data_IF_145801561619
#
_entry.id   IF_145801561619
#
_cell.length_a   1.000
_cell.length_b   1.000
_cell.length_c   1.000
_cell.angle_alpha   90.00
_cell.angle_beta   90.00
_cell.angle_gamma   90.00
#
_symmetry.space_group_name_H-M   'P 1'
#
loop_
_entity.id
_entity.type
_entity.pdbx_description
1 polymer ?
#
# COMPACT_ATOMS: atom_id res chain seq x y z
N UNK A 1 -6.37 -80.14 -15.01
CA UNK A 1 -5.45 -79.02 -13.60
C UNK A 1 -5.10 -77.57 -14.13
N UNK A 2 -5.88 -76.39 -14.19
CA UNK A 2 -5.83 -75.40 -14.43
C UNK A 2 -5.36 -75.15 -13.61
N UNK A 3 -4.18 -74.18 -13.79
CA UNK A 3 -3.28 -73.32 -12.59
C UNK A 3 -3.56 -72.04 -13.12
N UNK A 4 -4.33 -71.49 -12.51
CA UNK A 4 -4.84 -69.72 -12.42
C UNK A 4 -3.52 -69.15 -11.35
N UNK A 5 -2.64 -68.69 -11.75
CA UNK A 5 -1.42 -67.15 -11.04
C UNK A 5 -2.58 -65.79 -11.22
N UNK A 6 -2.23 -65.46 -9.59
CA UNK A 6 -3.23 -64.24 -9.62
C UNK A 6 -2.35 -62.51 -10.13
N UNK A 7 -2.63 -61.89 -10.77
CA UNK A 7 -2.11 -61.01 -11.02
C UNK A 7 -1.77 -60.10 -10.17
N UNK A 8 -0.87 -59.67 -9.78
CA UNK A 8 -0.74 -58.74 -8.68
C UNK A 8 -0.59 -57.01 -9.15
N UNK A 9 -1.95 -56.56 -9.25
CA UNK A 9 -2.13 -55.03 -9.33
C UNK A 9 -1.07 -54.46 -8.19
N UNK A 10 -0.29 -53.78 -8.88
CA UNK A 10 0.60 -52.68 -8.35
C UNK A 10 0.02 -51.52 -8.37
N UNK A 11 -1.20 -50.69 -7.21
CA UNK A 11 -1.85 -49.84 -7.37
C UNK A 11 -0.70 -48.73 -7.17
N UNK A 12 -0.12 -47.48 -7.75
CA UNK A 12 1.08 -46.31 -7.79
C UNK A 12 0.02 -45.49 -7.47
N UNK A 13 -0.18 -45.12 -6.18
CA UNK A 13 -0.64 -43.85 -5.74
C UNK A 13 0.24 -42.51 -5.86
N UNK A 14 0.26 -42.44 -7.22
CA UNK A 14 0.66 -40.60 -7.24
C UNK A 14 0.33 -39.95 -6.17
N UNK A 15 0.98 -39.09 -5.42
CA UNK A 15 0.00 -38.04 -5.11
C UNK A 15 0.63 -37.11 -5.97
N UNK A 16 0.08 -36.48 -6.77
CA UNK A 16 -0.09 -34.90 -7.23
C UNK A 16 -0.18 -34.29 -5.68
N UNK A 17 0.65 -33.55 -5.55
CA UNK A 17 0.54 -32.08 -4.28
C UNK A 17 -0.20 -30.96 -5.20
N UNK A 18 -1.47 -30.38 -4.99
CA UNK A 18 -1.27 -29.03 -5.30
C UNK A 18 -0.55 -28.55 -5.21
N UNK A 19 0.62 -27.35 -6.20
CA UNK A 19 1.45 -26.55 -5.54
C UNK A 19 0.21 -25.60 -4.77
N UNK A 20 0.88 -25.07 -3.80
CA UNK A 20 0.69 -23.64 -3.23
C UNK A 20 1.04 -22.93 -3.90
N UNK A 21 0.50 -22.20 -4.76
CA UNK A 21 1.22 -20.94 -5.46
C UNK A 21 1.02 -20.05 -4.49
N UNK A 22 2.24 -19.78 -3.75
CA UNK A 22 2.41 -18.60 -2.50
C UNK A 22 1.71 -17.20 -2.80
N UNK A 23 0.71 -17.04 -2.75
CA UNK A 23 0.23 -15.84 -3.21
C UNK A 23 0.73 -14.48 -2.35
N UNK A 24 1.18 -13.88 -3.68
CA UNK A 24 2.19 -12.67 -3.96
C UNK A 24 1.74 -11.58 -3.62
N UNK A 25 2.10 -10.73 -2.56
CA UNK A 25 2.03 -9.27 -2.69
C UNK A 25 2.93 -7.99 -3.68
N UNK A 26 2.27 -7.50 -4.38
CA UNK A 26 2.64 -6.96 -5.23
C UNK A 26 2.68 -5.11 -5.25
N UNK A 27 3.75 -4.74 -4.80
CA UNK A 27 3.41 -3.11 -4.47
C UNK A 27 2.97 -2.33 -6.22
N UNK A 28 3.03 -2.78 -7.08
CA UNK A 28 2.66 -1.61 -8.44
C UNK A 28 1.14 -1.71 -8.48
N UNK A 29 0.54 -0.63 -8.29
CA UNK A 29 -1.07 -0.32 -7.92
C UNK A 29 -0.70 0.63 -7.35
N UNK A 30 -2.09 0.86 -7.19
CA UNK A 30 -2.88 2.12 -5.76
C UNK A 30 -3.04 1.83 -4.67
N UNK A 31 -2.86 2.87 -3.73
CA UNK A 31 -3.00 2.58 -2.35
C UNK A 31 -3.68 3.77 -1.79
N UNK A 32 -4.58 2.92 -0.85
CA UNK A 32 -4.54 3.96 0.39
C UNK A 32 -4.18 3.63 1.55
N UNK A 33 -4.66 4.73 2.92
CA UNK A 33 -4.00 4.70 3.54
C UNK A 33 -5.21 4.80 5.15
N UNK A 34 -5.05 4.58 6.04
CA UNK A 34 -5.84 4.73 7.10
C UNK A 34 -6.24 6.19 7.25
N UNK A 35 -5.89 7.13 7.24
CA UNK A 35 -6.03 8.62 6.35
C UNK A 35 -6.33 8.88 6.01
N UNK A 36 -6.45 8.40 4.56
CA UNK A 36 -6.82 8.66 3.19
C UNK A 36 -6.06 8.92 2.51
N UNK A 37 -4.75 9.13 2.60
CA UNK A 37 -3.68 9.48 1.56
C UNK A 37 -3.94 8.20 0.53
N UNK A 38 -3.37 8.76 -0.77
CA UNK A 38 -3.62 7.77 -1.85
C UNK A 38 -1.87 7.89 -2.50
N UNK A 39 -1.50 6.73 -2.55
CA UNK A 39 -0.56 6.81 -3.80
C UNK A 39 -0.65 5.56 -4.58
N UNK A 40 0.11 5.77 -5.51
CA UNK A 40 0.35 4.67 -6.73
C UNK A 40 1.84 4.60 -7.23
N UNK A 41 2.04 3.48 -6.97
CA UNK A 41 3.07 2.83 -7.31
C UNK A 41 3.57 2.61 -9.07
N UNK A 42 4.22 2.78 -9.36
CA UNK A 42 4.70 2.25 -10.52
C UNK A 42 5.36 0.90 -10.98
N UNK A 43 5.80 0.43 -12.53
CA UNK A 43 6.33 -0.74 -12.75
C UNK A 43 7.56 -0.95 -11.61
N UNK A 44 7.77 -1.59 -11.46
CA UNK A 44 9.20 -1.92 -10.36
C UNK A 44 10.04 -2.97 -11.46
N UNK A 45 10.88 -2.04 -11.48
CA UNK A 45 11.83 -2.60 -12.71
C UNK A 45 12.98 -4.55 -12.16
N UNK A 46 13.07 -4.56 -12.79
CA UNK A 46 14.56 -5.99 -12.98
C UNK A 46 15.12 -5.43 -11.72
N UNK A 47 15.88 -4.62 -11.21
CA UNK A 47 16.85 -4.30 -9.92
C UNK A 47 15.91 -4.06 -8.92
N UNK A 48 14.61 -3.74 -8.92
CA UNK A 48 13.66 -3.87 -7.30
C UNK A 48 13.65 -2.34 -7.48
N UNK A 49 13.52 -1.43 -8.21
CA UNK A 49 13.67 0.26 -7.59
C UNK A 49 11.67 0.46 -8.59
N UNK A 50 11.67 1.71 -7.98
CA UNK A 50 10.25 2.06 -9.11
C UNK A 50 10.25 3.66 -8.69
N UNK A 51 9.30 4.14 -8.88
CA UNK A 51 8.92 5.44 -9.12
C UNK A 51 7.32 5.54 -8.63
N UNK A 52 7.15 6.76 -8.42
CA UNK A 52 5.47 7.03 -8.22
C UNK A 52 5.09 8.30 -8.25
N UNK A 53 3.91 8.43 -7.40
CA UNK A 53 3.13 9.53 -6.91
C UNK A 53 2.36 9.71 -5.72
N UNK A 54 2.58 10.61 -4.65
CA UNK A 54 1.98 10.62 -3.52
C UNK A 54 0.76 11.47 -3.04
N UNK A 55 -0.08 11.60 -2.80
CA UNK A 55 -1.11 12.56 -2.75
C UNK A 55 -1.42 12.30 -0.98
N UNK A 56 -1.43 13.09 0.07
CA UNK A 56 -1.37 13.17 1.15
C UNK A 56 -2.82 14.00 1.84
N UNK A 57 -3.67 12.76 2.41
CA UNK A 57 -4.75 13.76 2.84
C UNK A 57 -4.39 14.57 3.94
N UNK A 58 -3.54 15.08 5.00
CA UNK A 58 -3.08 15.69 5.58
C UNK A 58 -1.76 16.58 5.43
N UNK A 59 -1.53 17.57 6.09
CA UNK A 59 -0.19 18.40 5.96
C UNK A 59 -0.40 18.99 7.80
N UNK A 60 1.01 19.39 7.91
CA UNK A 60 1.20 20.46 8.84
C UNK A 60 1.48 21.48 8.81
N UNK A 61 1.36 21.54 7.32
CA UNK A 61 1.34 23.25 7.02
C UNK A 61 0.44 24.22 6.70
N UNK A 62 0.48 24.64 6.02
CA UNK A 62 -1.05 25.76 5.95
C UNK A 62 -0.72 26.10 4.08
N UNK A 63 0.51 24.99 3.28
CA UNK A 63 -0.01 25.42 2.11
C UNK A 63 -0.52 24.44 1.29
N UNK A 64 -1.18 24.49 0.13
CA UNK A 64 -2.11 23.59 -0.53
C UNK A 64 -1.50 22.18 -1.01
N UNK A 65 -2.06 21.22 -0.60
CA UNK A 65 -1.76 19.94 -0.78
C UNK A 65 -1.31 20.07 -2.27
N UNK A 66 -0.23 18.93 -2.87
CA UNK A 66 -0.04 19.17 -4.21
C UNK A 66 0.60 17.63 -3.93
N UNK A 67 0.18 16.85 -5.42
CA UNK A 67 0.67 15.30 -5.56
C UNK A 67 2.06 15.44 -5.81
N UNK A 68 2.77 14.68 -4.73
CA UNK A 68 4.57 14.64 -4.60
C UNK A 68 5.32 13.26 -5.07
N UNK A 69 6.35 13.49 -6.28
CA UNK A 69 6.78 12.11 -6.23
C UNK A 69 7.42 11.09 -5.27
N UNK A 70 7.58 10.19 -5.49
CA UNK A 70 8.14 8.66 -4.41
C UNK A 70 9.17 8.16 -5.30
N UNK A 71 10.29 7.83 -4.97
CA UNK A 71 11.11 7.04 -5.52
C UNK A 71 11.64 6.31 -4.08
N UNK A 72 11.93 4.56 -4.75
CA UNK A 72 11.96 3.51 -3.88
C UNK A 72 12.78 2.44 -4.49
N UNK A 73 12.55 1.38 -3.71
CA UNK A 73 13.21 0.02 -3.84
C UNK A 73 12.29 -0.81 -3.09
N UNK A 74 12.38 -2.47 -3.49
CA UNK A 74 12.00 -3.38 -2.50
C UNK A 74 12.56 -4.52 -2.97
N UNK A 75 12.87 -5.65 -2.03
CA UNK A 75 13.54 -7.12 -1.98
C UNK A 75 12.95 -7.69 -2.97
N UNK A 76 13.89 -8.53 -3.67
CA UNK A 76 13.48 -9.30 -5.10
C UNK A 76 13.03 -10.45 -4.31
N UNK A 77 13.79 -10.59 -3.31
CA UNK A 77 13.53 -12.46 -2.73
C UNK A 77 12.79 -12.59 -1.34
N UNK A 78 12.03 -13.21 -1.64
CA UNK A 78 11.19 -13.43 -0.47
C UNK A 78 10.92 -15.16 -0.48
N UNK A 79 11.13 -15.86 0.30
CA UNK A 79 10.53 -17.33 0.03
C UNK A 79 9.49 -17.02 0.42
N UNK A 80 8.27 -16.04 0.92
CA UNK A 80 6.74 -16.04 0.62
C UNK A 80 6.19 -14.97 0.14
N UNK A 81 6.98 -14.27 -1.36
CA UNK A 81 6.32 -13.50 -1.67
C UNK A 81 5.87 -12.21 -1.25
N UNK A 82 6.57 -11.85 0.04
CA UNK A 82 5.72 -10.60 0.52
C UNK A 82 7.11 -10.00 0.72
N UNK A 83 7.59 -9.27 -0.01
CA UNK A 83 9.09 -8.41 0.40
C UNK A 83 8.73 -6.45 1.18
N UNK A 84 9.62 -6.76 1.86
CA UNK A 84 10.29 -5.70 2.40
C UNK A 84 10.61 -4.50 1.48
N UNK A 85 10.37 -3.09 1.62
CA UNK A 85 10.42 -2.04 0.80
C UNK A 85 10.78 -1.17 1.19
N UNK A 86 11.32 -0.15 0.70
CA UNK A 86 11.04 1.09 1.07
C UNK A 86 11.20 2.49 0.16
N UNK A 87 10.80 4.02 0.45
CA UNK A 87 10.82 4.83 -0.35
C UNK A 87 10.44 5.84 0.29
N UNK A 88 10.94 7.12 -0.67
CA UNK A 88 11.26 8.44 -0.36
C UNK A 88 10.23 8.99 -0.73
N UNK A 89 9.52 10.38 -0.27
CA UNK A 89 8.49 11.56 -1.29
C UNK A 89 9.38 12.49 -0.78
N UNK A 90 9.52 13.45 -1.79
CA UNK A 90 10.19 14.83 -1.99
C UNK A 90 8.27 15.41 -1.97
N UNK A 91 8.44 16.31 -1.02
CA UNK A 91 7.12 16.96 -1.00
C UNK A 91 7.33 17.80 -1.76
N UNK A 92 5.91 18.36 -2.93
CA UNK A 92 6.28 19.48 -3.64
C UNK A 92 5.93 20.72 -3.76
N UNK A 93 5.10 20.80 -2.45
CA UNK A 93 4.74 21.79 -1.52
C UNK A 93 4.63 22.62 0.02
N UNK A 94 6.24 21.70 -0.14
CA UNK A 94 7.00 21.92 1.59
C UNK A 94 8.44 21.59 1.64
N UNK A 95 8.98 22.59 1.94
CA UNK A 95 10.55 21.97 2.22
C UNK A 95 11.23 20.93 3.33
N UNK A 96 10.01 19.82 3.15
CA UNK A 96 10.53 18.58 3.49
C UNK A 96 10.53 17.20 2.86
N UNK A 97 10.86 15.90 3.63
CA UNK A 97 11.01 14.98 3.21
C UNK A 97 10.45 13.79 4.16
N UNK A 98 9.54 12.92 3.59
CA UNK A 98 9.32 11.32 4.51
C UNK A 98 10.11 10.39 3.18
N UNK A 99 10.42 9.74 4.70
CA UNK A 99 11.08 8.35 4.25
C UNK A 99 10.05 7.59 4.85
N UNK A 100 9.58 6.30 3.91
CA UNK A 100 8.54 5.31 4.26
C UNK A 100 9.00 3.57 4.23
N UNK A 101 9.62 3.00 5.52
CA UNK A 101 9.88 1.30 5.49
C UNK A 101 9.06 0.72 5.52
N UNK A 102 8.66 -0.62 4.87
CA UNK A 102 7.61 -1.24 5.71
C UNK A 102 7.52 -2.81 4.85
N UNK A 103 6.66 -3.86 4.92
CA UNK A 103 6.23 -4.82 4.21
C UNK A 103 5.15 -4.85 3.42
N UNK A 104 4.72 -5.81 2.47
CA UNK A 104 3.84 -6.05 1.75
C UNK A 104 3.39 -7.82 2.15
N UNK A 105 2.19 -7.91 2.72
CA UNK A 105 1.41 -8.89 3.28
C UNK A 105 0.36 -9.34 2.32
N UNK A 106 0.27 -10.46 2.35
CA UNK A 106 -1.06 -10.68 2.06
C UNK A 106 -1.92 -11.35 3.55
N UNK A 107 -2.59 -11.45 3.68
CA UNK A 107 -3.33 -11.81 4.81
C UNK A 107 -4.21 -12.81 4.44
N UNK A 108 -4.66 -13.37 5.62
CA UNK A 108 -5.65 -14.67 5.70
C UNK A 108 -7.02 -15.15 4.12
N UNK A 109 -7.39 -14.06 4.32
CA UNK A 109 -8.36 -13.27 3.40
C UNK A 109 -8.23 -13.45 1.43
N UNK A 110 -6.58 -13.14 1.64
CA UNK A 110 -5.59 -12.61 0.46
C UNK A 110 -5.89 -11.54 0.26
N UNK A 111 -6.59 -10.62 0.81
CA UNK A 111 -5.73 -9.01 0.42
C UNK A 111 -4.37 -8.53 0.98
N UNK A 112 -4.01 -7.95 0.04
CA UNK A 112 -2.82 -7.02 0.34
C UNK A 112 -2.52 -6.31 1.04
N UNK A 113 -1.89 -6.15 2.11
CA UNK A 113 -1.54 -4.99 2.94
C UNK A 113 -0.16 -4.34 2.87
N UNK A 114 0.26 -3.40 3.04
CA UNK A 114 1.43 -2.87 3.39
C UNK A 114 1.59 -2.08 5.37
N UNK A 115 1.98 -2.73 5.87
CA UNK A 115 2.55 -2.05 6.80
C UNK A 115 3.70 -1.16 6.85
N UNK A 116 4.28 0.00 7.20
CA UNK A 116 5.19 0.97 6.92
C UNK A 116 5.27 1.80 8.36
N UNK A 117 6.21 2.00 8.78
CA UNK A 117 7.03 3.48 9.09
C UNK A 117 7.03 4.15 8.11
N UNK A 118 7.17 5.41 8.84
CA UNK A 118 7.33 6.36 8.15
C UNK A 118 8.77 7.77 9.33
N UNK A 119 9.45 8.40 8.64
CA UNK A 119 10.24 9.36 8.87
C UNK A 119 10.01 10.73 8.35
N UNK A 120 9.34 11.75 8.86
CA UNK A 120 8.70 12.90 8.32
C UNK A 120 10.41 13.94 8.93
N UNK A 121 11.02 14.50 7.51
CA UNK A 121 12.30 15.19 8.17
C UNK A 121 11.38 16.83 7.52
N UNK A 122 11.67 17.55 8.43
CA UNK A 122 11.33 18.96 7.99
C UNK A 122 12.79 19.68 7.45
N UNK A 123 12.55 20.91 6.75
CA UNK A 123 13.94 21.75 7.10
C UNK A 123 13.57 22.67 7.85
N UNK A 124 15.23 23.35 8.95
CA UNK A 124 15.60 24.11 9.57
C UNK A 124 16.67 24.87 9.61
N UNK A 125 16.53 25.86 10.39
CA UNK A 125 17.00 27.42 9.82
C UNK A 125 18.70 26.98 9.94
N UNK A 126 19.07 26.42 10.86
CA UNK A 126 20.09 26.18 11.94
C UNK A 126 20.15 24.80 12.52
N UNK A 127 21.49 24.14 12.64
CA UNK A 127 21.82 22.95 13.39
C UNK A 127 21.54 22.55 14.30
N UNK A 128 21.20 23.49 15.13
CA UNK A 128 20.71 23.31 16.83
C UNK A 128 19.63 23.36 16.38
N UNK A 129 18.48 23.14 15.67
CA UNK A 129 17.39 23.10 15.61
C UNK A 129 17.00 21.68 15.16
N UNK A 130 17.98 21.20 14.91
CA UNK A 130 18.03 19.81 14.14
C UNK A 130 17.10 18.66 15.24
N UNK A 131 17.23 18.83 16.50
CA UNK A 131 16.50 18.22 17.27
C UNK A 131 15.22 17.96 17.32
N UNK A 132 14.19 19.14 16.58
CA UNK A 132 12.78 19.00 16.88
C UNK A 132 12.43 18.84 14.97
N UNK A 133 13.32 18.44 14.16
CA UNK A 133 13.21 18.44 12.98
C UNK A 133 12.77 17.23 12.60
N UNK A 134 12.68 15.97 13.22
CA UNK A 134 12.02 14.78 12.73
C UNK A 134 11.06 14.31 13.45
N UNK A 135 10.05 14.18 12.78
CA UNK A 135 8.92 13.07 13.34
C UNK A 135 8.39 11.81 12.79
N UNK A 136 7.90 10.51 13.81
CA UNK A 136 7.49 9.30 12.88
C UNK A 136 6.25 9.22 13.43
N UNK A 137 5.95 8.11 12.43
CA UNK A 137 4.71 7.35 12.77
C UNK A 137 4.77 6.19 11.82
N UNK A 138 3.44 5.51 11.95
CA UNK A 138 3.30 4.52 11.15
C UNK A 138 1.96 5.01 10.03
N UNK A 139 1.83 3.70 8.81
CA UNK A 139 0.75 3.92 8.12
C UNK A 139 0.31 2.67 7.70
N UNK A 140 -1.04 2.07 7.76
CA UNK A 140 -1.21 0.72 7.20
C UNK A 140 -2.37 0.86 5.83
N UNK A 141 -1.40 0.94 4.29
CA UNK A 141 -2.08 0.93 3.18
C UNK A 141 -2.71 -0.21 2.87
N UNK A 142 -4.10 -0.37 2.44
CA UNK A 142 -5.12 -0.81 1.44
C UNK A 142 -5.03 -0.56 -0.25
N UNK A 143 -4.86 -2.11 -0.66
CA UNK A 143 -5.36 -1.89 -1.82
C UNK A 143 -6.53 -1.07 -2.60
N UNK A 144 -6.31 0.06 -4.05
CA UNK A 144 -7.56 0.68 -4.34
C UNK A 144 -7.91 0.04 -5.96
N UNK A 145 -8.83 -1.01 -5.58
CA UNK A 145 -9.49 -1.63 -6.54
C UNK A 145 -10.74 -0.67 -7.82
N UNK A 146 -10.35 -0.93 -9.21
CA UNK A 146 -10.97 0.09 -9.77
C UNK A 146 -12.45 0.53 -9.70
N UNK A 147 -13.09 -0.44 -9.17
CA UNK A 147 -14.64 -0.24 -8.85
C UNK A 147 -15.03 0.61 -7.86
N UNK A 148 -14.29 1.25 -6.67
CA UNK A 148 -14.55 2.45 -5.86
C UNK A 148 -14.68 4.09 -7.06
N UNK A 149 -15.09 4.35 -7.93
CA UNK A 149 -15.64 5.30 -7.79
C UNK A 149 -16.35 6.13 -6.66
N UNK A 150 -15.96 6.62 -5.88
CA UNK A 150 -16.30 7.28 -4.63
C UNK A 150 -17.13 8.64 -5.58
N UNK A 151 -18.31 8.81 -5.98
CA UNK A 151 -18.96 9.99 -6.66
C UNK A 151 -19.18 10.67 -5.56
N UNK A 152 -18.34 11.81 -5.73
CA UNK A 152 -18.89 13.36 -5.15
C UNK A 152 -20.15 13.64 -5.36
N UNK A 153 -21.24 13.23 -4.38
CA UNK A 153 -22.31 13.87 -4.44
C UNK A 153 -21.75 15.57 -3.69
N UNK A 154 -21.66 16.84 -4.51
CA UNK A 154 -22.47 17.86 -3.75
C UNK A 154 -23.48 18.15 -3.43
N UNK A 155 -23.84 17.58 -1.83
CA UNK A 155 -25.43 18.05 -1.14
C UNK A 155 -25.80 19.89 -1.26
N UNK A 156 -26.44 20.24 -2.19
CA UNK A 156 -26.75 21.63 -2.17
C UNK A 156 -27.97 21.92 -0.90
N UNK A 157 -26.92 21.81 0.36
CA UNK A 157 -27.60 22.65 1.24
C UNK A 157 -27.82 24.04 0.95
N UNK A 158 -28.52 24.93 0.77
CA UNK A 158 -28.57 26.40 0.95
C UNK A 158 -28.74 26.60 2.76
N UNK A 159 -28.29 28.23 2.82
CA UNK A 159 -28.42 28.88 3.77
C UNK A 159 -27.10 29.05 4.29
N UNK A 160 -26.99 30.11 5.28
CA UNK A 160 -26.03 30.87 5.40
C UNK A 160 -25.17 30.70 6.88
N UNK A 161 -23.34 30.24 6.89
CA UNK A 161 -23.40 30.23 7.90
C UNK A 161 -22.61 29.56 9.29
N UNK A 162 -21.60 28.63 9.55
CA UNK A 162 -20.96 28.06 10.04
C UNK A 162 -20.38 26.66 9.32
N UNK A 163 -19.49 26.42 9.52
CA UNK A 163 -18.00 25.51 9.44
C UNK A 163 -18.58 23.95 9.16
N UNK A 164 -18.58 23.54 8.44
CA UNK A 164 -19.46 22.21 7.94
C UNK A 164 -17.86 20.94 8.57
N UNK A 165 -18.52 20.47 9.46
CA UNK A 165 -17.13 18.91 9.67
C UNK A 165 -18.41 18.45 8.70
N UNK A 166 -17.35 17.82 8.10
CA UNK A 166 -17.96 16.26 7.02
C UNK A 166 -18.06 15.19 7.98
N UNK A 167 -19.00 15.22 8.12
CA UNK A 167 -19.51 13.68 8.52
C UNK A 167 -19.20 12.32 7.22
N UNK A 168 -18.09 11.58 7.21
CA UNK A 168 -18.25 10.34 6.50
C UNK A 168 -19.64 9.41 7.50
N UNK A 169 -20.12 9.26 6.37
CA UNK A 169 -21.34 7.99 6.30
C UNK A 169 -20.66 7.01 5.24
N UNK A 170 -20.56 5.99 5.33
CA UNK A 170 -20.24 5.25 4.60
C UNK A 170 -21.38 4.21 4.01
N UNK A 171 -22.30 4.62 3.26
CA UNK A 171 -23.44 4.21 2.35
C UNK A 171 -22.86 3.11 1.22
N UNK A 172 -22.44 1.92 1.20
CA UNK A 172 -21.99 1.34 0.14
C UNK A 172 -23.28 0.84 -0.59
N UNK A 173 -23.80 0.98 -2.21
CA UNK A 173 -24.46 0.47 -2.79
C UNK A 173 -23.73 -0.51 -3.86
N UNK A 174 -24.25 -1.78 -3.92
CA UNK A 174 -23.55 -2.61 -4.57
C UNK A 174 -24.80 -2.53 -5.97
N UNK A 175 -24.59 -2.14 -7.32
CA UNK A 175 -25.39 -2.50 -8.37
C UNK A 175 -26.07 -4.25 -8.31
#
# INVERSE_FOLDING_TARGET
MVQVTPFLLMLSMVLVAPGHSAKKCVLTGRWMNELGSNMTILAVNGKGEFSGFYHTAVTATMNEIQVSPLQGSQHRTNQKSQPTFGFTVNWSFSDSVTVFTGQCFVDDEGNEVLKTMWLLRSQVDDIKNDWKATRVGTNVFIRLHSQQECKWQKGASGSAGSASHSFCSATCFTQ
#
